data_IF_206158049734
#
_entry.id   IF_206158049734
#
_cell.length_a   1.000
_cell.length_b   1.000
_cell.length_c   1.000
_cell.angle_alpha   90.00
_cell.angle_beta   90.00
_cell.angle_gamma   90.00
#
_symmetry.space_group_name_H-M   'P 1'
#
loop_
_entity.id
_entity.type
_entity.pdbx_description
1 polymer ?
#
# COMPACT_ATOMS: atom_id res chain seq x y z
N UNK A 1 -29.75 -22.81 17.28
CA UNK A 1 -28.67 -23.30 17.49
C UNK A 1 -28.36 -24.34 15.61
N UNK A 2 -27.46 -23.04 14.81
CA UNK A 2 -27.33 -23.46 13.88
C UNK A 2 -25.91 -24.92 13.59
N UNK A 3 -26.40 -26.03 13.28
CA UNK A 3 -25.40 -27.21 12.97
C UNK A 3 -25.15 -27.24 11.50
N UNK A 4 -24.06 -26.08 11.22
CA UNK A 4 -23.73 -26.14 9.84
C UNK A 4 -22.77 -27.49 9.68
N UNK A 5 -23.30 -28.42 8.95
CA UNK A 5 -22.65 -29.66 8.23
C UNK A 5 -21.15 -29.25 7.66
N UNK A 6 -20.36 -29.36 8.68
CA UNK A 6 -19.17 -29.32 8.58
C UNK A 6 -18.45 -30.62 7.41
N UNK A 7 -18.89 -30.85 6.64
CA UNK A 7 -18.44 -31.76 5.13
C UNK A 7 -16.72 -31.31 5.64
N UNK A 8 -15.88 -31.39 6.21
CA UNK A 8 -14.37 -31.66 5.54
C UNK A 8 -14.11 -30.36 4.56
N UNK A 9 -14.45 -29.50 4.86
CA UNK A 9 -14.25 -28.53 3.60
C UNK A 9 -13.82 -27.09 4.48
N UNK A 10 -12.77 -25.91 3.71
CA UNK A 10 -12.69 -24.52 4.13
C UNK A 10 -13.68 -24.14 4.04
N UNK A 11 -13.93 -23.40 5.35
CA UNK A 11 -15.50 -22.96 5.93
C UNK A 11 -15.31 -21.46 5.24
N UNK A 12 -16.08 -21.39 3.90
CA UNK A 12 -16.49 -20.07 2.84
C UNK A 12 -17.78 -19.64 3.25
N UNK A 13 -18.02 -18.28 3.39
CA UNK A 13 -18.90 -17.39 3.04
C UNK A 13 -18.64 -16.13 2.56
N UNK A 14 -20.40 -15.46 1.92
CA UNK A 14 -19.70 -14.27 1.49
C UNK A 14 -19.81 -13.25 2.30
N UNK A 15 -19.28 -12.26 1.71
CA UNK A 15 -18.58 -10.84 2.80
C UNK A 15 -19.92 -9.82 3.00
N UNK A 16 -20.39 -9.80 4.20
CA UNK A 16 -20.98 -8.81 4.80
C UNK A 16 -20.57 -7.29 5.00
N UNK A 17 -20.52 -6.61 4.79
CA UNK A 17 -19.92 -5.00 5.32
C UNK A 17 -20.97 -5.14 6.45
N UNK A 18 -20.09 -4.38 7.75
CA UNK A 18 -20.27 -4.14 9.29
C UNK A 18 -20.01 -2.60 9.00
N UNK A 19 -21.13 -1.85 9.53
CA UNK A 19 -20.70 -0.16 10.19
C UNK A 19 -19.81 -0.09 11.26
N UNK A 20 -18.77 0.69 10.50
CA UNK A 20 -17.84 1.31 11.69
C UNK A 20 -16.66 0.07 11.25
N UNK A 21 -17.05 -0.81 10.53
CA UNK A 21 -15.89 -2.11 10.35
C UNK A 21 -15.01 -1.42 8.90
N UNK A 22 -13.65 -2.37 9.67
CA UNK A 22 -12.50 -2.49 8.55
C UNK A 22 -12.88 -3.99 7.91
N UNK A 23 -13.19 -4.51 8.10
CA UNK A 23 -13.29 -6.08 8.00
C UNK A 23 -14.26 -6.52 7.59
N UNK A 24 -14.65 -7.15 6.33
CA UNK A 24 -15.88 -8.17 6.30
C UNK A 24 -16.13 -8.88 7.07
N UNK A 25 -17.39 -9.33 7.64
CA UNK A 25 -18.10 -10.95 8.33
C UNK A 25 -18.36 -11.37 7.32
N UNK A 26 -18.52 -12.86 7.93
CA UNK A 26 -19.29 -13.96 7.13
C UNK A 26 -20.37 -14.11 7.39
N UNK A 27 -21.10 -13.89 6.26
CA UNK A 27 -22.46 -13.72 5.97
C UNK A 27 -23.12 -15.34 5.52
N UNK A 28 -23.67 -15.03 4.42
CA UNK A 28 -24.32 -16.44 4.49
C UNK A 28 -22.76 -17.61 3.96
N UNK A 29 -22.84 -19.01 4.04
CA UNK A 29 -22.06 -19.85 3.61
C UNK A 29 -22.83 -20.70 2.21
N UNK A 30 -21.56 -20.47 1.26
CA UNK A 30 -21.03 -20.35 0.17
C UNK A 30 -21.17 -21.97 -0.55
N UNK A 31 -22.15 -22.55 -1.11
CA UNK A 31 -22.15 -23.54 -1.18
C UNK A 31 -22.11 -24.06 -2.48
N UNK A 32 -22.00 -23.55 -3.61
CA UNK A 32 -21.87 -23.15 -5.44
C UNK A 32 -20.51 -24.34 -5.54
N UNK A 33 -20.51 -25.51 -6.07
CA UNK A 33 -18.96 -25.66 -6.27
C UNK A 33 -17.99 -25.49 -7.15
N UNK A 34 -18.65 -24.58 -7.94
CA UNK A 34 -17.79 -23.77 -8.95
C UNK A 34 -17.32 -22.75 -8.28
N UNK A 35 -18.14 -21.99 -7.33
CA UNK A 35 -17.31 -20.88 -6.73
C UNK A 35 -16.61 -21.09 -5.59
N UNK A 36 -16.83 -22.45 -4.85
CA UNK A 36 -15.49 -22.92 -4.21
C UNK A 36 -14.53 -23.53 -5.01
N UNK A 37 -14.21 -24.30 -5.93
CA UNK A 37 -13.32 -24.66 -6.94
C UNK A 37 -11.93 -23.17 -7.16
N UNK A 38 -12.93 -22.28 -7.48
CA UNK A 38 -12.52 -20.46 -8.10
C UNK A 38 -11.70 -20.05 -6.52
N UNK A 39 -12.72 -20.65 -5.60
CA UNK A 39 -12.03 -20.01 -4.25
C UNK A 39 -10.32 -20.73 -4.02
N UNK A 40 -10.56 -21.91 -4.15
CA UNK A 40 -10.09 -22.61 -4.00
C UNK A 40 -8.60 -22.78 -4.95
N UNK A 41 -8.31 -21.91 -6.00
CA UNK A 41 -8.06 -21.58 -7.05
C UNK A 41 -6.78 -20.66 -6.52
N UNK A 42 -7.24 -19.37 -5.65
CA UNK A 42 -7.04 -18.35 -5.62
C UNK A 42 -6.04 -18.89 -4.29
N UNK A 43 -6.30 -19.46 -3.13
CA UNK A 43 -5.77 -19.90 -2.06
C UNK A 43 -4.32 -20.94 -2.51
N UNK A 44 -4.74 -21.91 -3.42
CA UNK A 44 -3.39 -22.58 -4.44
C UNK A 44 -2.35 -21.19 -4.72
N UNK A 45 -2.82 -20.31 -5.45
CA UNK A 45 -2.06 -19.57 -6.09
C UNK A 45 -1.43 -18.84 -4.73
N UNK A 46 -1.83 -17.91 -3.62
CA UNK A 46 -1.43 -17.35 -2.46
C UNK A 46 -0.30 -18.33 -2.12
N UNK A 47 -0.39 -19.62 -1.43
CA UNK A 47 0.05 -20.68 -0.71
C UNK A 47 1.40 -20.77 -1.87
N UNK A 48 1.24 -20.99 -3.26
CA UNK A 48 2.32 -21.21 -4.25
C UNK A 48 3.27 -19.92 -4.59
N UNK A 49 3.08 -18.53 -3.96
CA UNK A 49 3.49 -17.54 -3.84
C UNK A 49 4.16 -17.08 -2.74
N UNK A 50 3.83 -17.54 -1.25
CA UNK A 50 4.29 -17.94 -0.51
C UNK A 50 5.49 -18.67 -0.77
N UNK A 51 5.30 -19.86 -0.46
CA UNK A 51 6.46 -20.95 -1.23
C UNK A 51 7.09 -20.59 -1.71
N UNK A 52 7.90 -19.79 -2.53
CA UNK A 52 8.14 -18.98 -3.82
C UNK A 52 9.03 -18.10 -2.91
N UNK A 53 8.84 -17.22 -1.86
CA UNK A 53 8.91 -16.23 -1.15
C UNK A 53 9.40 -16.80 0.41
N UNK A 54 9.27 -17.49 0.94
CA UNK A 54 9.68 -18.36 2.09
C UNK A 54 10.69 -17.48 2.47
N UNK A 55 11.85 -17.29 1.99
CA UNK A 55 13.20 -17.07 2.55
C UNK A 55 13.05 -15.54 2.78
N UNK A 56 12.07 -14.61 2.15
CA UNK A 56 11.64 -13.13 2.63
C UNK A 56 10.09 -13.15 3.31
N UNK A 57 9.31 -13.72 3.57
CA UNK A 57 8.19 -14.13 4.02
C UNK A 57 8.09 -14.61 5.16
N UNK A 58 8.54 -15.69 5.55
CA UNK A 58 9.20 -16.86 6.63
C UNK A 58 9.93 -16.76 7.36
N UNK A 59 11.44 -15.92 6.80
CA UNK A 59 12.61 -16.19 7.54
C UNK A 59 13.23 -15.39 8.85
N UNK A 60 13.45 -15.81 9.82
CA UNK A 60 13.72 -14.95 10.92
C UNK A 60 14.89 -13.96 10.65
N UNK A 61 15.71 -13.51 9.88
CA UNK A 61 16.83 -12.53 9.59
C UNK A 61 16.40 -11.99 8.40
N UNK A 62 15.41 -12.45 7.62
CA UNK A 62 14.84 -11.85 5.94
C UNK A 62 13.93 -11.36 6.45
N UNK A 63 13.46 -10.01 5.89
CA UNK A 63 12.01 -9.48 5.72
C UNK A 63 11.68 -8.86 4.45
N UNK A 64 10.20 -8.84 4.06
CA UNK A 64 9.91 -7.48 3.00
C UNK A 64 10.12 -6.16 3.04
N UNK A 65 10.80 -5.86 3.84
CA UNK A 65 11.33 -4.65 4.47
C UNK A 65 12.63 -4.45 4.48
N UNK A 66 13.38 -5.37 4.08
CA UNK A 66 15.21 -5.33 4.69
C UNK A 66 15.42 -4.24 2.84
N UNK A 67 15.14 -5.00 1.95
CA UNK A 67 15.31 -4.47 0.63
C UNK A 67 15.17 -2.37 0.74
N UNK A 68 13.83 -2.04 1.41
CA UNK A 68 13.64 -0.77 1.48
C UNK A 68 14.55 0.05 2.44
N UNK A 69 14.87 -0.97 3.47
CA UNK A 69 16.23 -0.05 4.69
C UNK A 69 16.84 -0.04 4.00
N UNK A 70 17.61 -0.93 2.95
CA UNK A 70 18.58 -0.34 2.31
C UNK A 70 19.18 0.40 1.15
N UNK A 71 18.05 0.23 0.54
CA UNK A 71 17.87 1.24 -0.75
C UNK A 71 17.47 2.84 0.16
N UNK A 72 17.14 2.58 1.17
CA UNK A 72 16.89 4.36 1.86
C UNK A 72 17.92 4.39 2.48
N UNK A 73 18.85 3.36 3.54
CA UNK A 73 20.19 3.48 4.15
C UNK A 73 21.29 4.30 3.27
N UNK A 74 21.50 3.14 1.83
CA UNK A 74 22.47 3.86 0.66
C UNK A 74 21.65 5.36 0.19
N UNK A 75 20.88 5.23 0.23
CA UNK A 75 20.33 6.82 -0.56
C UNK A 75 20.36 7.56 0.40
N UNK A 76 20.65 8.06 1.44
CA UNK A 76 20.66 8.57 2.30
C UNK A 76 21.91 8.99 2.95
N UNK A 77 23.02 8.18 2.80
CA UNK A 77 24.61 8.19 2.55
C UNK A 77 24.74 9.11 1.39
N UNK A 78 24.27 8.60 0.58
CA UNK A 78 24.14 9.58 -0.85
C UNK A 78 23.96 10.71 -1.00
N UNK A 79 22.94 11.15 -0.68
CA UNK A 79 22.76 12.39 0.26
C UNK A 79 23.24 13.44 0.59
N UNK A 80 23.60 12.67 1.92
CA UNK A 80 24.67 13.29 2.64
C UNK A 80 26.53 13.67 2.15
N UNK A 81 26.57 12.96 1.05
CA UNK A 81 27.80 13.00 0.21
C UNK A 81 27.11 14.71 -0.46
N UNK A 82 26.11 14.53 -1.34
CA UNK A 82 25.65 15.71 -2.18
C UNK A 82 26.06 16.83 -1.32
N UNK A 83 25.10 16.95 -0.20
CA UNK A 83 25.02 17.99 0.76
C UNK A 83 25.97 18.67 0.87
N UNK A 84 27.26 17.78 1.01
CA UNK A 84 28.80 18.17 1.08
C UNK A 84 29.38 19.17 0.23
N UNK A 85 28.93 18.68 -1.19
CA UNK A 85 29.76 18.64 -2.29
C UNK A 85 29.11 19.99 -2.99
N UNK A 86 27.64 20.65 -2.77
CA UNK A 86 27.64 21.79 -3.46
C UNK A 86 27.48 23.60 -2.50
N UNK A 87 27.69 23.92 -3.10
CA UNK A 87 27.82 25.63 -2.67
C UNK A 87 26.68 26.14 -2.62
N UNK A 88 25.22 25.08 -2.96
CA UNK A 88 24.22 26.49 -3.71
C UNK A 88 23.15 26.20 -2.36
N UNK A 89 22.65 27.06 -1.48
CA UNK A 89 22.51 27.15 -0.23
C UNK A 89 20.76 26.24 -0.51
N UNK A 90 20.08 26.50 -1.59
CA UNK A 90 18.67 26.30 -1.58
C UNK A 90 18.62 24.69 -1.96
N UNK A 91 19.67 24.30 -3.00
CA UNK A 91 19.54 22.81 -2.87
C UNK A 91 20.21 22.35 -1.99
N UNK A 92 21.03 22.84 -1.12
CA UNK A 92 21.30 22.10 0.42
C UNK A 92 20.22 22.16 1.24
N UNK A 93 19.31 22.76 1.18
CA UNK A 93 17.86 22.98 2.03
C UNK A 93 16.98 22.04 1.33
N UNK A 94 16.69 21.89 0.16
CA UNK A 94 16.36 21.00 -0.12
C UNK A 94 16.92 19.34 0.15
N UNK A 95 18.20 19.16 -0.04
CA UNK A 95 18.53 17.83 -0.21
C UNK A 95 18.47 17.51 1.27
N UNK A 96 18.61 18.28 2.85
CA UNK A 96 18.24 18.18 3.80
C UNK A 96 17.20 17.79 4.55
N UNK A 97 16.21 18.60 3.77
CA UNK A 97 14.81 18.13 3.89
C UNK A 97 14.20 16.57 3.04
N UNK A 98 14.99 16.02 2.31
CA UNK A 98 15.32 14.88 1.62
C UNK A 98 15.67 13.61 2.77
N UNK A 99 17.08 14.05 3.29
CA UNK A 99 17.36 13.40 4.58
C UNK A 99 16.40 13.32 5.29
N UNK A 100 15.79 14.36 5.58
CA UNK A 100 15.19 14.17 7.39
C UNK A 100 13.67 13.22 6.84
N UNK A 101 13.07 13.60 5.76
CA UNK A 101 11.90 12.66 5.08
C UNK A 101 12.79 11.09 5.29
N UNK A 102 13.63 11.13 4.73
CA UNK A 102 14.40 9.11 4.51
C UNK A 102 15.08 9.13 6.05
N UNK A 103 14.82 9.69 6.98
CA UNK A 103 15.25 9.20 7.83
C UNK A 103 13.81 8.87 8.87
N UNK A 104 13.34 9.36 9.11
CA UNK A 104 11.61 9.14 9.78
C UNK A 104 11.00 8.10 8.77
N UNK A 105 11.29 7.92 7.47
CA UNK A 105 10.94 6.80 6.50
C UNK A 105 11.58 5.54 6.80
N UNK A 106 12.72 5.56 6.80
CA UNK A 106 13.99 4.19 7.76
C UNK A 106 13.55 3.91 9.01
N UNK A 107 13.13 4.81 9.81
CA UNK A 107 12.46 4.70 11.09
C UNK A 107 11.38 3.74 11.11
N UNK A 108 10.12 4.25 10.06
CA UNK A 108 9.38 3.40 9.87
C UNK A 108 9.57 2.00 9.43
N UNK A 109 10.38 1.90 8.45
CA UNK A 109 10.52 0.36 8.07
C UNK A 109 11.29 -0.39 8.94
N UNK A 110 12.57 0.07 9.53
CA UNK A 110 12.78 -0.81 10.81
C UNK A 110 11.67 -1.15 11.72
N UNK A 111 11.32 -0.58 12.21
CA UNK A 111 9.98 -0.81 13.49
C UNK A 111 8.62 -1.50 12.64
N UNK A 112 8.98 -1.41 11.23
CA UNK A 112 7.69 -2.70 10.36
C UNK A 112 8.25 -3.65 10.48
N UNK A 113 10.13 -3.88 10.10
CA UNK A 113 10.17 -4.59 10.26
C UNK A 113 10.32 -6.16 11.40
N UNK A 114 10.70 -4.97 12.66
CA UNK A 114 10.54 -5.62 14.20
C UNK A 114 9.39 -6.51 14.00
N UNK A 115 8.25 -5.53 13.98
CA UNK A 115 6.80 -6.26 14.03
C UNK A 115 6.63 -7.49 13.26
N UNK A 116 7.39 -7.60 11.56
CA UNK A 116 7.08 -8.57 11.16
C UNK A 116 7.63 -9.70 11.84
N UNK A 117 8.96 -9.50 12.53
CA UNK A 117 9.31 -10.70 12.93
C UNK A 117 9.08 -11.25 14.76
N UNK A 118 8.82 -10.35 14.93
CA UNK A 118 8.09 -10.74 16.25
C UNK A 118 6.19 -11.12 16.18
N UNK A 119 5.50 -10.47 15.48
CA UNK A 119 4.14 -10.60 15.15
C UNK A 119 3.41 -11.56 13.91
N UNK A 120 3.73 -10.44 12.81
CA UNK A 120 3.08 -10.74 11.63
C UNK A 120 3.46 -12.13 11.08
N UNK A 121 4.91 -12.63 11.07
CA UNK A 121 5.34 -13.55 10.41
C UNK A 121 4.80 -14.86 11.09
N UNK A 122 4.79 -14.91 12.31
CA UNK A 122 4.40 -15.84 13.12
C UNK A 122 2.67 -16.09 12.86
N UNK A 123 1.82 -14.98 12.70
CA UNK A 123 0.41 -15.27 12.51
C UNK A 123 0.42 -15.48 10.93
N UNK A 124 1.19 -15.01 9.78
CA UNK A 124 1.19 -15.65 8.43
C UNK A 124 1.66 -17.43 8.28
N UNK A 125 2.66 -17.92 9.21
CA UNK A 125 2.64 -19.33 9.36
C UNK A 125 1.69 -19.97 9.82
N UNK A 126 0.81 -19.32 10.80
CA UNK A 126 -0.50 -20.22 11.26
C UNK A 126 -1.08 -20.09 10.56
N UNK A 127 -1.48 -19.25 9.67
CA UNK A 127 -2.93 -18.94 8.67
C UNK A 127 -2.55 -19.75 7.80
N UNK A 128 -1.17 -20.03 7.15
CA UNK A 128 -0.40 -21.15 5.76
C UNK A 128 -1.00 -22.40 6.28
N UNK A 129 -1.00 -22.67 8.07
CA UNK A 129 -0.81 -23.94 8.59
C UNK A 129 -2.47 -24.48 8.50
N UNK A 130 -3.08 -23.45 9.29
CA UNK A 130 -4.21 -23.50 8.91
C UNK A 130 -4.95 -23.96 7.70
N UNK A 131 -4.58 -23.33 6.67
CA UNK A 131 -5.23 -23.29 5.61
C UNK A 131 -5.17 -24.72 4.83
N UNK A 132 -3.80 -25.13 5.16
CA UNK A 132 -3.68 -26.47 4.72
C UNK A 132 -4.10 -27.84 5.19
N UNK A 133 -4.83 -27.30 6.76
CA UNK A 133 -5.73 -27.72 7.46
C UNK A 133 -6.96 -28.01 7.18
N UNK A 134 -7.19 -27.15 6.35
CA UNK A 134 -8.90 -26.40 6.33
C UNK A 134 -9.55 -25.79 7.02
N UNK A 135 -8.91 -25.42 8.38
CA UNK A 135 -9.26 -24.71 9.55
C UNK A 135 -9.64 -23.23 9.36
N UNK A 136 -9.19 -23.05 8.35
CA UNK A 136 -9.23 -21.16 8.19
C UNK A 136 -10.55 -20.84 7.76
N UNK A 137 -11.29 -19.88 8.15
CA UNK A 137 -12.38 -18.95 7.19
C UNK A 137 -11.99 -18.84 6.15
N UNK A 138 -12.16 -18.47 4.98
CA UNK A 138 -12.62 -17.87 3.95
C UNK A 138 -14.08 -17.05 3.78
N UNK A 139 -13.73 -15.64 3.65
CA UNK A 139 -14.71 -14.28 3.58
C UNK A 139 -14.25 -14.04 2.20
N UNK A 140 -15.35 -13.70 0.59
CA UNK A 140 -15.27 -13.92 -0.41
C UNK A 140 -16.29 -12.51 -1.27
N UNK A 141 -16.24 -11.68 -1.78
CA UNK A 141 -16.69 -10.64 -2.06
C UNK A 141 -16.54 -10.62 -4.33
N UNK A 142 -17.34 -10.18 -4.39
CA UNK A 142 -17.65 -9.97 -6.25
C UNK A 142 -18.30 -11.42 -6.50
N UNK A 143 -18.19 -11.66 -7.72
CA UNK A 143 -18.73 -12.21 -8.94
C UNK A 143 -17.76 -13.11 -9.62
N UNK A 144 -17.51 -14.28 -9.04
CA UNK A 144 -16.19 -15.47 -9.75
C UNK A 144 -16.19 -15.23 -11.30
N UNK A 145 -17.38 -15.41 -11.75
CA UNK A 145 -17.34 -15.98 -12.99
C UNK A 145 -17.49 -15.13 -14.17
N UNK A 146 -17.57 -13.67 -13.56
CA UNK A 146 -18.21 -12.09 -14.29
C UNK A 146 -16.84 -11.63 -14.67
N UNK A 147 -16.61 -12.08 -16.01
CA UNK A 147 -15.34 -11.00 -16.85
C UNK A 147 -15.23 -9.80 -16.92
N UNK A 148 -16.21 -9.16 -15.96
CA UNK A 148 -16.54 -7.74 -16.23
C UNK A 148 -15.95 -7.24 -14.25
N UNK A 149 -16.14 -8.36 -13.22
CA UNK A 149 -15.81 -7.84 -12.17
C UNK A 149 -14.92 -8.59 -11.69
N UNK A 150 -13.99 -7.80 -10.21
CA UNK A 150 -12.96 -8.57 -9.76
C UNK A 150 -13.46 -9.90 -8.92
N UNK A 151 -12.79 -10.30 -8.43
CA UNK A 151 -13.43 -11.59 -7.42
C UNK A 151 -12.37 -11.79 -6.41
N UNK A 152 -12.60 -11.38 -4.88
CA UNK A 152 -11.73 -11.35 -3.82
C UNK A 152 -11.75 -12.55 -2.76
N UNK A 153 -10.73 -13.36 -2.66
CA UNK A 153 -10.96 -13.81 -1.23
C UNK A 153 -10.53 -13.14 0.10
N UNK A 154 -10.73 -13.30 1.13
CA UNK A 154 -9.79 -12.87 2.25
C UNK A 154 -9.83 -13.82 2.74
N UNK A 155 -8.40 -13.28 3.75
CA UNK A 155 -7.80 -14.09 4.97
C UNK A 155 -7.56 -12.86 6.16
N UNK A 156 -8.07 -13.74 7.48
CA UNK A 156 -8.08 -12.56 8.06
C UNK A 156 -7.13 -13.50 9.72
N UNK A 157 -6.29 -12.78 10.01
CA UNK A 157 -5.68 -12.89 11.58
C UNK A 157 -5.90 -11.38 12.42
N UNK A 158 -5.11 -11.74 13.41
CA UNK A 158 -5.52 -10.92 14.33
C UNK A 158 -4.84 -9.65 13.61
N UNK A 159 -4.16 -9.41 13.13
CA UNK A 159 -2.94 -8.40 12.60
C UNK A 159 -2.53 -8.15 11.39
N UNK A 160 -2.84 -9.38 10.38
CA UNK A 160 -2.81 -9.35 8.78
C UNK A 160 -4.29 -9.18 8.17
N UNK A 161 -4.69 -8.81 7.46
CA UNK A 161 -5.66 -8.78 6.34
C UNK A 161 -5.41 -9.33 4.71
N UNK A 162 -5.04 -10.35 4.59
CA UNK A 162 -5.05 -11.04 3.22
C UNK A 162 -6.04 -10.73 2.53
N UNK A 163 -5.99 -10.01 1.19
CA UNK A 163 -7.13 -10.23 0.22
C UNK A 163 -6.11 -10.87 -1.54
N UNK A 164 -6.92 -11.90 -1.65
CA UNK A 164 -6.19 -12.36 -2.72
C UNK A 164 -7.10 -11.78 -3.59
N UNK A 165 -6.74 -11.51 -5.20
CA UNK A 165 -8.08 -10.77 -5.87
C UNK A 165 -7.69 -11.20 -7.26
N UNK A 166 -8.59 -11.66 -7.85
CA UNK A 166 -9.22 -12.34 -9.07
C UNK A 166 -9.02 -11.03 -9.88
N UNK A 167 -8.04 -10.23 -10.73
CA UNK A 167 -8.54 -8.87 -11.62
C UNK A 167 -8.96 -9.19 -13.14
N UNK A 168 -10.21 -8.81 -13.11
CA UNK A 168 -11.11 -8.72 -14.59
C UNK A 168 -9.70 -8.52 -15.80
N UNK A 169 -9.89 -9.51 -16.36
CA UNK A 169 -8.97 -10.02 -18.06
C UNK A 169 -7.50 -9.89 -17.43
N UNK A 170 -6.77 -10.05 -16.15
CA UNK A 170 -5.72 -10.10 -16.03
C UNK A 170 -5.24 -11.54 -15.15
N UNK A 171 -4.28 -10.92 -14.37
CA UNK A 171 -3.52 -12.47 -13.20
C UNK A 171 -4.39 -11.94 -11.74
N UNK A 172 -3.90 -12.62 -10.90
CA UNK A 172 -4.12 -12.76 -9.71
C UNK A 172 -3.44 -11.61 -8.55
N UNK A 173 -3.78 -10.73 -7.65
CA UNK A 173 -2.58 -10.00 -6.78
C UNK A 173 -2.92 -10.11 -5.52
N UNK A 174 -1.99 -10.28 -4.53
CA UNK A 174 -1.91 -10.65 -3.56
C UNK A 174 -1.73 -9.57 -2.44
N UNK A 175 -2.74 -8.99 -1.76
CA UNK A 175 -2.21 -8.12 -0.94
C UNK A 175 -2.10 -8.52 0.65
N UNK A 176 -1.24 -7.99 1.37
CA UNK A 176 -1.04 -8.84 3.28
C UNK A 176 -1.15 -6.76 3.55
N UNK A 177 -2.59 -6.80 4.15
CA UNK A 177 -2.56 -5.16 5.14
C UNK A 177 -1.56 -5.57 6.33
N UNK A 178 -1.24 -4.91 6.63
CA UNK A 178 -0.86 -5.00 8.14
C UNK A 178 -1.57 -4.22 9.24
N UNK A 179 -2.44 -4.48 9.89
CA UNK A 179 -3.33 -4.55 10.44
C UNK A 179 -2.93 -3.86 12.32
N UNK A 180 -3.19 -2.40 12.71
CA UNK A 180 -2.89 -1.89 13.95
C UNK A 180 -1.56 -1.51 13.55
N UNK A 181 -0.55 -0.91 12.45
CA UNK A 181 0.33 -0.48 11.94
C UNK A 181 0.42 0.88 12.13
N UNK A 182 1.27 1.66 13.21
CA UNK A 182 1.54 2.71 13.14
C UNK A 182 2.08 3.72 11.84
N UNK A 183 1.64 5.11 11.80
CA UNK A 183 2.41 5.81 10.80
C UNK A 183 3.56 6.63 11.75
N UNK A 184 4.21 7.20 11.25
CA UNK A 184 4.63 8.72 11.88
C UNK A 184 3.72 10.08 10.52
N UNK A 185 4.14 11.91 11.70
CA UNK A 185 4.30 12.45 10.97
C UNK A 185 5.33 12.88 10.38
N UNK A 186 5.54 13.63 9.28
CA UNK A 186 6.90 14.55 8.51
C UNK A 186 6.70 15.45 8.44
N UNK A 187 6.79 16.09 8.88
CA UNK A 187 7.12 18.04 8.52
C UNK A 187 7.57 18.65 7.95
N UNK A 188 7.64 19.34 6.57
CA UNK A 188 8.40 19.78 5.99
C UNK A 188 8.24 21.41 5.73
N UNK A 189 9.41 22.14 5.79
CA UNK A 189 9.02 23.26 4.93
C UNK A 189 8.71 23.51 3.67
N UNK A 190 8.17 24.81 3.53
CA UNK A 190 7.70 24.74 1.66
C UNK A 190 9.24 25.35 0.73
N UNK A 191 9.83 24.29 0.62
CA UNK A 191 10.72 24.45 0.02
C UNK A 191 10.85 25.34 -1.43
N UNK A 192 9.36 25.34 -2.60
CA UNK A 192 9.04 25.64 -3.76
C UNK A 192 7.76 27.01 -3.66
N UNK A 193 8.08 27.70 -4.29
CA UNK A 193 6.97 28.70 -4.65
C UNK A 193 5.42 27.79 -4.90
N UNK A 194 4.06 28.72 -5.03
CA UNK A 194 3.08 28.19 -5.32
C UNK A 194 2.73 28.08 -6.36
N UNK A 195 3.61 28.79 -7.75
CA UNK A 195 3.81 28.54 -8.96
C UNK A 195 4.45 27.05 -9.30
N UNK A 196 5.47 26.47 -8.65
CA UNK A 196 5.88 25.22 -9.06
C UNK A 196 5.18 24.17 -8.42
N UNK A 197 4.67 24.86 -6.69
CA UNK A 197 3.89 23.75 -6.10
C UNK A 197 2.76 23.29 -6.61
N UNK A 198 2.01 24.10 -7.27
CA UNK A 198 0.34 23.69 -7.82
C UNK A 198 0.33 22.65 -8.68
N UNK A 199 1.35 23.22 -10.08
CA UNK A 199 1.52 22.02 -11.11
C UNK A 199 1.86 20.52 -10.69
N UNK A 200 2.71 20.61 -10.08
CA UNK A 200 3.25 19.15 -9.16
C UNK A 200 2.15 18.62 -8.29
N UNK A 201 1.18 19.39 -7.71
CA UNK A 201 0.18 18.59 -6.76
C UNK A 201 -1.14 18.21 -7.48
N UNK A 202 -1.74 19.17 -8.87
CA UNK A 202 -2.21 18.83 -9.80
C UNK A 202 -1.82 16.82 -10.49
N UNK A 203 -0.69 17.36 -10.90
CA UNK A 203 -0.13 16.21 -11.10
C UNK A 203 -0.21 14.71 -10.74
N UNK A 204 0.02 14.77 -9.54
CA UNK A 204 -0.08 13.62 -8.75
C UNK A 204 -1.64 13.42 -8.28
N UNK A 205 -2.60 14.20 -8.50
CA UNK A 205 -4.04 13.95 -8.24
C UNK A 205 -4.98 13.48 -9.57
N UNK A 206 -3.69 13.91 -10.23
CA UNK A 206 -4.54 13.50 -11.91
C UNK A 206 -3.91 12.04 -12.04
N UNK A 207 -3.19 11.54 -11.53
CA UNK A 207 -2.42 10.06 -11.87
C UNK A 207 -2.43 8.99 -10.67
N UNK A 208 -1.33 9.41 -9.77
CA UNK A 208 -1.94 8.05 -8.41
C UNK A 208 -2.21 8.71 -7.36
N UNK A 209 -2.36 9.52 -6.88
CA UNK A 209 -2.73 10.62 -5.94
C UNK A 209 -4.73 9.73 -6.01
N UNK A 210 -5.70 10.31 -5.06
CA UNK A 210 -6.66 10.43 -4.60
C UNK A 210 -7.18 11.31 -3.19
N UNK A 211 -8.27 11.70 -3.33
CA UNK A 211 -8.80 12.69 -2.34
C UNK A 211 -10.25 11.49 -1.71
N UNK A 212 -9.21 11.51 0.18
CA UNK A 212 -10.46 10.48 0.81
C UNK A 212 -9.99 11.43 1.91
N UNK A 213 -11.63 11.58 2.35
CA UNK A 213 -12.35 12.01 3.74
C UNK A 213 -11.57 13.20 3.38
N UNK A 214 -12.04 14.14 2.26
CA UNK A 214 -11.34 15.46 2.25
C UNK A 214 -9.48 15.67 2.26
N UNK A 215 -8.75 14.38 1.97
CA UNK A 215 -7.44 14.90 2.59
C UNK A 215 -7.09 14.49 0.91
N UNK A 216 -6.00 14.69 0.26
CA UNK A 216 -5.12 14.40 -0.54
C UNK A 216 -3.97 12.80 0.02
N UNK A 217 -4.53 11.43 -0.66
CA UNK A 217 -3.99 10.74 -0.31
C UNK A 217 -3.22 9.92 -1.53
N UNK A 218 -2.19 8.92 -1.35
CA UNK A 218 -1.24 8.30 -2.21
C UNK A 218 -0.66 6.68 -1.42
N UNK A 219 -1.09 6.14 -2.24
CA UNK A 219 -1.01 4.40 -2.51
C UNK A 219 0.78 4.03 -3.01
N UNK A 220 1.67 3.91 -2.48
CA UNK A 220 2.86 3.82 -3.46
C UNK A 220 3.97 2.14 -3.11
N UNK A 221 4.51 1.91 -3.95
CA UNK A 221 5.55 0.73 -3.88
C UNK A 221 7.15 1.35 -3.86
N UNK A 222 6.88 2.52 -4.38
CA UNK A 222 8.25 3.53 -5.24
C UNK A 222 8.44 4.57 -3.55
N UNK A 223 9.96 4.46 -3.07
CA UNK A 223 10.52 4.91 -2.48
C UNK A 223 10.64 6.79 -2.59
N UNK A 224 10.89 6.99 -4.10
CA UNK A 224 11.26 8.17 -4.89
C UNK A 224 10.02 9.18 -4.78
N UNK A 225 8.93 8.50 -4.81
CA UNK A 225 7.12 8.54 -5.14
C UNK A 225 6.60 9.43 -4.06
N UNK A 226 7.10 8.62 -2.72
CA UNK A 226 6.90 8.89 -1.21
C UNK A 226 7.72 9.98 -0.81
N UNK A 227 8.73 10.58 -1.12
CA UNK A 227 9.76 11.56 -0.79
C UNK A 227 9.14 12.73 -1.95
N UNK A 228 9.17 12.72 -2.97
CA UNK A 228 8.27 13.70 -3.78
C UNK A 228 7.46 14.47 -3.66
N UNK A 229 6.44 13.46 -2.86
CA UNK A 229 5.04 13.50 -2.06
C UNK A 229 4.84 14.40 -0.93
N UNK A 230 5.51 14.14 -0.17
CA UNK A 230 6.16 15.12 0.78
C UNK A 230 6.70 16.49 0.76
N UNK A 231 7.40 16.61 -0.51
CA UNK A 231 7.86 17.66 -0.98
C UNK A 231 7.00 18.74 -1.59
N UNK A 232 6.35 18.26 -1.84
CA UNK A 232 5.14 18.75 -3.02
C UNK A 232 4.14 18.87 -2.70
N UNK A 233 3.63 18.22 -0.84
CA UNK A 233 2.85 18.74 0.23
C UNK A 233 3.60 19.19 1.62
N UNK A 234 3.82 20.75 1.33
CA UNK A 234 4.51 20.96 2.20
C UNK A 234 3.50 21.26 3.75
N UNK A 235 4.46 21.14 4.88
CA UNK A 235 4.00 20.90 6.20
C UNK A 235 3.40 19.36 6.67
N UNK A 236 2.46 19.07 7.36
CA UNK A 236 2.12 17.71 7.96
C UNK A 236 1.72 16.88 7.03
N UNK A 237 2.50 15.68 6.48
CA UNK A 237 2.29 14.29 5.85
C UNK A 237 2.33 13.68 6.95
N UNK A 238 1.21 12.63 6.75
CA UNK A 238 0.83 11.10 7.44
C UNK A 238 1.69 10.15 6.76
N UNK A 239 2.73 9.82 7.15
CA UNK A 239 3.34 8.33 6.13
C UNK A 239 3.05 6.95 7.03
N UNK A 240 2.68 5.87 6.70
CA UNK A 240 2.76 4.89 7.17
C UNK A 240 2.81 3.71 6.01
N UNK A 241 3.49 2.46 6.69
CA UNK A 241 3.61 1.23 6.00
C UNK A 241 2.53 0.17 6.03
N UNK A 242 1.37 0.38 5.17
CA UNK A 242 0.07 -0.10 5.45
C UNK A 242 0.15 -1.64 4.85
N UNK A 243 0.99 -2.04 4.21
CA UNK A 243 1.23 -3.52 3.70
C UNK A 243 2.40 -4.18 2.57
N UNK A 244 1.98 -5.35 2.14
CA UNK A 244 3.10 -5.89 1.79
C UNK A 244 2.17 -6.27 0.63
N UNK A 245 2.82 -6.42 -0.95
CA UNK A 245 2.43 -6.81 -2.21
C UNK A 245 3.04 -7.86 -2.59
N UNK A 246 2.27 -9.04 -2.77
CA UNK A 246 3.09 -10.37 -3.25
C UNK A 246 2.74 -10.34 -4.60
N UNK A 247 4.07 -10.02 -5.44
CA UNK A 247 3.93 -10.00 -6.70
C UNK A 247 4.35 -11.49 -7.05
N UNK A 248 4.01 -11.90 -8.42
CA UNK A 248 4.56 -13.14 -9.31
C UNK A 248 6.30 -13.20 -8.43
N UNK A 249 6.80 -12.13 -8.83
CA UNK A 249 8.19 -12.11 -8.96
C UNK A 249 8.97 -11.38 -7.72
N UNK A 250 8.66 -10.78 -6.75
CA UNK A 250 8.35 -9.83 -6.06
C UNK A 250 7.60 -9.77 -5.14
N UNK A 251 8.34 -9.22 -3.69
CA UNK A 251 7.66 -8.96 -3.22
C UNK A 251 8.17 -7.01 -2.19
N UNK A 252 6.78 -6.48 -2.32
CA UNK A 252 7.31 -4.69 -2.07
C UNK A 252 6.45 -4.50 -0.81
N UNK A 253 7.21 -3.96 -0.41
CA UNK A 253 6.31 -3.10 0.58
C UNK A 253 4.73 -1.74 0.27
N UNK A 254 4.14 -1.13 1.03
CA UNK A 254 3.22 -0.69 0.50
C UNK A 254 3.05 0.97 1.19
N UNK A 255 3.01 2.08 1.08
CA UNK A 255 3.73 3.28 1.79
C UNK A 255 2.27 3.82 1.57
N UNK A 256 1.53 4.64 2.40
CA UNK A 256 0.32 5.32 2.23
C UNK A 256 0.65 6.63 2.90
N UNK A 257 0.11 7.72 2.71
CA UNK A 257 0.83 9.01 2.87
C UNK A 257 -0.61 9.94 2.14
N UNK A 258 -0.76 10.65 3.34
CA UNK A 258 -1.83 11.33 3.61
C UNK A 258 -1.33 12.98 3.85
N UNK A 259 -1.81 13.98 2.82
CA UNK A 259 -1.02 15.45 3.04
C UNK A 259 -2.49 16.03 3.87
N UNK A 260 -1.77 16.19 5.30
CA UNK A 260 -2.93 16.36 6.58
C UNK A 260 -3.20 17.82 6.03
N UNK A 261 -2.22 18.77 6.26
CA UNK A 261 -2.68 20.37 6.63
C UNK A 261 -2.90 21.01 4.78
N UNK A 262 -3.70 19.77 4.18
CA UNK A 262 -4.11 20.02 2.75
C UNK A 262 -5.85 19.48 3.06
N UNK A 263 -6.41 19.34 4.19
CA UNK A 263 -7.88 19.17 3.79
C UNK A 263 -7.97 19.98 3.57
N UNK A 264 -9.43 19.45 2.85
CA UNK A 264 -10.35 20.17 1.75
C UNK A 264 -9.88 21.55 0.91
N UNK A 265 -8.53 21.11 0.57
CA UNK A 265 -8.03 22.19 -0.46
C UNK A 265 -8.11 21.92 -1.61
N UNK A 266 -9.14 20.61 -2.10
CA UNK A 266 -9.64 19.64 -3.41
C UNK A 266 -10.40 19.47 -2.77
N UNK A 267 -11.39 19.27 -3.83
CA UNK A 267 -12.74 18.79 -3.34
C UNK A 267 -13.11 17.25 -4.28
N UNK A 268 -12.61 17.48 -5.47
CA UNK A 268 -13.18 16.37 -6.35
C UNK A 268 -11.62 16.55 -7.10
N UNK A 269 -11.72 15.47 -8.32
CA UNK A 269 -10.50 15.54 -9.20
C UNK A 269 -11.55 16.27 -10.38
N UNK A 270 -12.17 16.49 -10.56
CA UNK A 270 -12.86 17.09 -11.97
C UNK A 270 -12.96 18.73 -11.66
N UNK A 271 -12.79 19.34 -10.85
CA UNK A 271 -11.97 20.14 -11.03
C UNK A 271 -10.51 20.59 -10.67
N UNK A 272 -10.09 19.62 -10.30
CA UNK A 272 -7.94 19.64 -10.52
C UNK A 272 -8.34 19.30 -12.10
N UNK A 273 -8.72 18.72 -12.77
CA UNK A 273 -8.59 18.65 -13.93
C UNK A 273 -8.67 19.98 -15.08
N UNK A 274 -10.35 20.31 -14.40
CA UNK A 274 -9.99 21.80 -15.07
C UNK A 274 -9.28 22.76 -14.63
N UNK A 275 -9.05 22.74 -13.75
CA UNK A 275 -7.36 24.37 -13.48
C UNK A 275 -6.21 23.67 -14.01
N UNK A 276 -5.94 22.16 -14.04
CA UNK A 276 -4.88 21.55 -14.48
C UNK A 276 -4.75 22.11 -16.47
N UNK A 277 -6.08 21.92 -16.48
CA UNK A 277 -6.06 22.53 -18.58
C UNK A 277 -5.81 23.93 -18.51
N UNK A 278 -5.83 24.81 -17.55
CA UNK A 278 -5.60 26.08 -17.71
C UNK A 278 -4.19 26.52 -17.10
N UNK A 279 -3.29 25.15 -17.09
CA UNK A 279 -1.55 25.55 -16.72
C UNK A 279 -1.14 26.41 -17.95
N UNK A 280 -0.36 27.34 -18.20
CA UNK A 280 0.58 28.20 -18.95
C UNK A 280 1.52 27.04 -19.29
N UNK A 281 2.14 27.58 -20.68
CA UNK A 281 3.03 26.59 -21.42
C UNK A 281 4.14 26.03 -20.43
N UNK A 282 4.80 27.61 -19.54
CA UNK A 282 5.47 27.41 -18.62
C UNK A 282 5.56 25.91 -17.57
N UNK A 283 4.15 26.16 -17.21
CA UNK A 283 3.81 25.18 -15.97
C UNK A 283 3.85 24.16 -16.31
N UNK A 284 2.85 23.24 -17.31
CA UNK A 284 2.67 22.74 -18.00
C UNK A 284 3.62 21.48 -18.17
N UNK A 285 5.09 21.48 -18.07
CA UNK A 285 5.78 20.76 -18.28
C UNK A 285 5.89 20.15 -16.98
N UNK A 286 6.32 20.77 -15.80
CA UNK A 286 6.07 20.74 -14.28
C UNK A 286 5.21 19.75 -14.00
N UNK A 287 4.07 20.24 -14.27
CA UNK A 287 2.71 19.13 -14.07
C UNK A 287 3.30 17.71 -14.72
N UNK A 288 3.40 17.52 -16.18
CA UNK A 288 3.60 16.61 -17.09
C UNK A 288 5.07 15.73 -16.49
N UNK A 289 5.79 16.52 -16.01
CA UNK A 289 7.09 15.40 -15.09
C UNK A 289 6.30 14.76 -14.42
N UNK A 290 5.36 14.98 -13.17
CA UNK A 290 5.01 14.24 -12.43
C UNK A 290 3.82 13.62 -12.88
N UNK A 291 3.16 13.97 -14.30
CA UNK A 291 2.03 12.80 -14.82
C UNK A 291 3.04 12.07 -15.22
N UNK A 292 3.85 11.68 -15.94
CA UNK A 292 4.94 10.76 -16.64
C UNK A 292 5.62 9.72 -15.56
N UNK A 293 5.68 9.16 -14.55
CA UNK A 293 7.27 8.98 -13.62
C UNK A 293 5.96 7.56 -12.82
N UNK A 294 5.06 7.15 -14.15
CA UNK A 294 4.83 5.69 -14.72
C UNK A 294 5.61 4.25 -15.02
#
# INVERSE_FOLDING_TARGET
>A
MDVSMALNGLRICWGVKVEGGKRLRCGEPVNDPKTIEEVNRLINEFLKRVERRKDVLLSESNTPFDKAINELSNWLTLMETKVKETNDENIMRMRRAMINIGEKMLTLAKQAREKWLTIYRKELEKLIEGLRKREVKVIINGEPFNIKRSFIAHLYTDHLSIAITKIRGSGVTINISLVGSRGTNIITSKLFSDDTLRPMQYGWLMTDASITHDYPTMGTNQLWQSVMWILTWPRENYVHIYGVNLNVNDVNIKWYLVARDHRNKFTNKVKVAEEASKLDDEKFPIFFTICRIR
#
